data_IF_211840033807
#
_entry.id   IF_211840033807
#
_cell.length_a   1.000
_cell.length_b   1.000
_cell.length_c   1.000
_cell.angle_alpha   90.00
_cell.angle_beta   90.00
_cell.angle_gamma   90.00
#
_symmetry.space_group_name_H-M   'P 1'
#
loop_
_entity.id
_entity.type
_entity.pdbx_description
1 polymer ?
#
# COMPACT_ATOMS: atom_id res chain seq x y z
N UNK A 1 21.72 12.38 23.29
CA UNK A 1 21.94 12.13 21.06
C UNK A 1 20.95 13.73 21.25
N UNK A 2 21.43 14.29 19.99
CA UNK A 2 20.99 15.35 19.30
C UNK A 2 19.79 14.72 19.11
N UNK A 3 18.69 15.85 18.96
CA UNK A 3 17.16 15.65 18.84
C UNK A 3 17.43 15.25 16.71
N UNK A 4 18.06 15.91 16.05
CA UNK A 4 18.01 15.96 14.94
C UNK A 4 18.74 13.94 14.97
N UNK A 5 19.50 13.64 15.62
CA UNK A 5 20.08 12.40 15.59
C UNK A 5 18.98 11.18 15.80
N UNK A 6 18.14 11.62 16.81
CA UNK A 6 16.89 10.77 17.34
C UNK A 6 16.01 10.58 16.52
N UNK A 7 15.34 11.95 15.76
CA UNK A 7 14.70 11.55 14.50
C UNK A 7 14.95 10.56 13.30
N UNK A 8 16.39 10.98 13.30
CA UNK A 8 16.50 10.10 11.73
C UNK A 8 16.91 8.91 12.36
N UNK A 9 17.28 8.40 13.28
CA UNK A 9 17.33 6.86 13.56
C UNK A 9 16.06 6.79 14.10
N UNK A 10 15.05 7.40 14.53
CA UNK A 10 13.75 6.78 14.76
C UNK A 10 13.15 6.41 13.04
N UNK A 11 13.64 7.29 12.32
CA UNK A 11 13.54 7.37 10.68
C UNK A 11 14.00 6.10 9.91
N UNK A 12 14.81 5.63 10.49
CA UNK A 12 16.19 4.86 9.98
C UNK A 12 15.43 3.09 10.46
N UNK A 13 15.14 3.27 11.68
CA UNK A 13 13.90 1.93 12.47
C UNK A 13 12.74 1.89 11.79
N UNK A 14 12.12 2.68 11.57
CA UNK A 14 10.96 2.35 11.27
C UNK A 14 11.00 1.92 9.85
N UNK A 15 12.42 2.64 8.92
CA UNK A 15 12.11 2.65 7.46
C UNK A 15 12.70 1.09 7.25
N UNK A 16 13.96 0.82 7.92
CA UNK A 16 13.88 -0.96 7.76
C UNK A 16 12.76 -1.97 8.59
N UNK A 17 12.32 -1.35 9.30
CA UNK A 17 11.03 -2.55 9.75
C UNK A 17 9.83 -2.78 8.83
N UNK A 18 9.47 -1.50 8.39
CA UNK A 18 8.31 -1.61 7.12
C UNK A 18 8.97 -1.95 6.08
N UNK A 19 10.60 -2.22 5.57
CA UNK A 19 10.35 -3.01 4.38
C UNK A 19 10.70 -3.99 4.54
N UNK A 20 11.85 -4.23 5.69
CA UNK A 20 10.94 -6.36 5.88
C UNK A 20 10.09 -6.61 5.90
N UNK A 21 9.20 -5.91 6.59
CA UNK A 21 7.75 -6.35 6.87
C UNK A 21 7.32 -6.70 5.62
N UNK A 22 7.39 -5.96 4.53
CA UNK A 22 6.69 -5.16 3.23
C UNK A 22 7.88 -6.79 2.22
N UNK A 23 8.68 -6.78 2.70
CA UNK A 23 9.39 -8.30 2.17
C UNK A 23 8.17 -9.54 1.82
N UNK A 24 7.03 -9.61 2.79
CA UNK A 24 6.32 -11.05 2.97
C UNK A 24 5.00 -10.42 2.62
N UNK A 25 4.77 -9.35 2.97
CA UNK A 25 3.27 -8.70 2.67
C UNK A 25 2.34 -9.25 1.34
N UNK A 26 3.41 -8.85 0.49
CA UNK A 26 2.79 -8.61 -1.32
C UNK A 26 2.89 -10.46 -1.87
N UNK A 27 4.01 -10.92 -1.20
CA UNK A 27 3.54 -12.24 -1.32
C UNK A 27 2.32 -13.19 -0.61
N UNK A 28 2.37 -12.73 0.31
CA UNK A 28 0.90 -13.31 1.26
C UNK A 28 -0.61 -13.04 0.84
N UNK A 29 -0.80 -11.37 0.21
CA UNK A 29 -1.81 -11.26 -0.68
C UNK A 29 -1.86 -12.10 -2.01
N UNK A 30 -0.63 -12.61 -2.81
CA UNK A 30 -1.08 -12.72 -3.93
C UNK A 30 -1.37 -14.07 -4.00
N UNK A 31 -0.45 -14.69 -2.94
CA UNK A 31 -0.62 -16.23 -2.69
C UNK A 31 -2.15 -16.87 -2.21
N UNK A 32 -2.59 -15.63 -1.46
CA UNK A 32 -3.75 -16.44 -0.78
C UNK A 32 -4.65 -16.63 -1.73
N UNK A 33 -4.88 -15.99 -2.88
CA UNK A 33 -6.03 -15.64 -3.96
C UNK A 33 -5.22 -16.79 -4.86
N UNK A 34 -4.35 -17.25 -5.62
CA UNK A 34 -3.55 -18.28 -5.71
C UNK A 34 -4.57 -19.47 -5.39
N UNK A 35 -4.15 -19.58 -4.00
CA UNK A 35 -4.77 -20.89 -3.05
C UNK A 35 -6.18 -21.45 -3.44
N UNK A 36 -6.83 -20.02 -3.07
CA UNK A 36 -8.08 -20.04 -3.43
C UNK A 36 -8.88 -20.34 -5.19
N UNK A 37 -7.74 -20.20 -5.50
CA UNK A 37 -7.81 -20.09 -7.26
C UNK A 37 -7.75 -22.12 -7.51
N UNK A 38 -6.74 -22.56 -6.93
CA UNK A 38 -6.13 -23.92 -7.11
C UNK A 38 -7.14 -24.98 -6.15
N UNK A 39 -7.87 -24.34 -5.41
CA UNK A 39 -8.44 -25.40 -4.39
C UNK A 39 -10.21 -25.06 -5.09
N UNK A 40 -10.24 -23.78 -5.45
CA UNK A 40 -11.71 -23.86 -5.99
C UNK A 40 -11.64 -24.66 -7.37
N UNK A 41 -10.33 -25.07 -8.10
CA UNK A 41 -10.43 -25.64 -9.07
C UNK A 41 -10.62 -27.46 -8.58
N UNK A 42 -9.89 -27.61 -7.47
CA UNK A 42 -9.65 -29.04 -7.10
C UNK A 42 -11.21 -29.07 -6.36
N UNK A 43 -12.14 -28.62 -6.15
CA UNK A 43 -13.35 -28.68 -5.67
C UNK A 43 -13.97 -28.69 -6.89
N UNK A 44 -14.28 -27.95 -7.93
CA UNK A 44 -14.50 -28.34 -9.17
C UNK A 44 -14.88 -29.40 -9.96
N UNK A 45 -13.17 -30.03 -10.27
CA UNK A 45 -13.09 -30.96 -10.79
C UNK A 45 -13.05 -32.54 -10.17
N UNK A 46 -12.41 -32.33 -8.94
CA UNK A 46 -11.81 -33.62 -8.34
C UNK A 46 -10.42 -34.24 -8.71
N UNK A 47 -9.69 -33.56 -9.14
CA UNK A 47 -8.45 -33.67 -9.99
C UNK A 47 -7.50 -33.94 -8.53
N UNK A 48 -7.12 -34.91 -8.13
CA UNK A 48 -5.78 -34.74 -6.87
C UNK A 48 -4.85 -33.68 -7.17
N UNK A 49 -3.92 -33.45 -8.38
CA UNK A 49 -3.33 -32.54 -8.64
C UNK A 49 -3.43 -31.31 -7.65
N UNK A 50 -4.37 -30.71 -7.78
CA UNK A 50 -4.79 -29.14 -7.51
C UNK A 50 -4.69 -29.44 -6.14
N UNK A 51 -5.55 -30.25 -5.84
CA UNK A 51 -5.22 -30.36 -3.98
C UNK A 51 -3.89 -30.39 -3.37
N UNK A 52 -2.93 -31.02 -4.31
CA UNK A 52 -1.56 -31.26 -4.37
C UNK A 52 -0.90 -29.55 -4.01
N UNK A 53 -1.01 -29.22 -5.11
CA UNK A 53 -0.97 -27.64 -5.42
C UNK A 53 -1.09 -26.96 -4.54
N UNK A 54 -2.48 -26.54 -3.88
CA UNK A 54 -2.93 -25.96 -2.64
C UNK A 54 -1.72 -26.20 -1.76
N UNK A 55 -1.83 -27.31 -1.20
CA UNK A 55 -0.97 -28.18 -0.17
C UNK A 55 0.64 -27.31 -0.14
N UNK A 56 0.90 -28.07 -1.29
CA UNK A 56 2.26 -27.03 -1.60
C UNK A 56 2.72 -26.24 -1.51
N UNK A 57 1.77 -25.25 -2.71
CA UNK A 57 1.90 -23.53 -2.19
C UNK A 57 1.46 -23.09 -0.81
N UNK A 58 0.77 -23.82 0.13
CA UNK A 58 0.03 -23.31 0.86
C UNK A 58 1.19 -23.33 1.94
N UNK A 59 2.13 -24.26 2.23
CA UNK A 59 3.41 -24.45 2.73
C UNK A 59 4.18 -23.56 3.12
N UNK A 60 4.44 -23.46 1.45
CA UNK A 60 5.31 -21.88 1.14
C UNK A 60 4.64 -20.45 1.95
N UNK A 61 2.79 -20.51 1.50
CA UNK A 61 2.68 -19.21 2.28
C UNK A 61 2.73 -19.06 3.77
N UNK A 62 2.65 -20.29 4.34
CA UNK A 62 2.45 -20.76 6.12
C UNK A 62 3.57 -20.00 6.57
N UNK A 63 5.42 -20.43 5.57
CA UNK A 63 6.39 -19.92 5.87
C UNK A 63 6.36 -18.12 6.16
N UNK A 64 6.30 -17.76 4.73
CA UNK A 64 5.97 -15.99 4.76
C UNK A 64 4.83 -15.66 5.33
N UNK A 65 3.80 -16.46 5.51
CA UNK A 65 3.52 -15.59 6.26
C UNK A 65 3.47 -15.25 7.94
N UNK A 66 3.91 -16.68 8.52
CA UNK A 66 4.55 -16.40 9.49
C UNK A 66 5.77 -15.51 10.25
N UNK A 67 6.66 -15.01 9.28
CA UNK A 67 7.22 -13.55 9.13
C UNK A 67 6.78 -12.26 9.06
N UNK A 68 5.73 -12.33 8.16
CA UNK A 68 4.67 -11.29 7.77
C UNK A 68 4.01 -10.95 9.58
N UNK A 69 3.78 -11.99 9.79
CA UNK A 69 2.95 -11.38 11.61
C UNK A 69 3.85 -11.08 12.28
N UNK A 70 5.04 -11.73 12.32
CA UNK A 70 6.13 -11.51 13.52
C UNK A 70 6.70 -10.01 13.35
N UNK A 71 7.00 -9.50 11.66
CA UNK A 71 6.82 -8.31 11.81
C UNK A 71 6.06 -7.20 11.62
N UNK A 72 5.09 -7.40 11.37
CA UNK A 72 3.56 -6.67 11.68
C UNK A 72 3.65 -6.39 13.27
N UNK A 73 3.45 -6.83 13.76
CA UNK A 73 3.17 -6.94 15.35
C UNK A 73 4.69 -5.98 16.07
N UNK A 74 6.02 -5.83 15.30
CA UNK A 74 6.67 -5.06 15.59
C UNK A 74 6.38 -3.47 14.58
N UNK A 75 5.99 -3.23 13.84
CA UNK A 75 5.73 -2.27 13.19
C UNK A 75 4.44 -1.61 14.03
N UNK A 76 3.50 -2.45 14.28
CA UNK A 76 2.27 -1.64 15.14
C UNK A 76 2.73 -1.17 16.72
N UNK A 77 3.98 -1.92 17.17
CA UNK A 77 4.33 -1.17 18.57
C UNK A 77 5.51 0.18 17.92
N UNK A 78 5.99 -0.19 17.01
CA UNK A 78 6.70 1.34 16.59
C UNK A 78 6.17 2.29 16.61
N UNK A 79 4.51 2.64 16.04
CA UNK A 79 3.70 3.76 16.53
C UNK A 79 3.80 4.13 17.88
N UNK A 80 3.61 3.21 18.43
CA UNK A 80 3.83 3.32 19.99
C UNK A 80 4.95 3.52 20.88
N UNK A 81 5.84 3.26 20.62
CA UNK A 81 7.32 3.55 21.25
C UNK A 81 7.91 4.73 21.27
N UNK A 82 7.93 4.71 19.55
CA UNK A 82 9.01 5.84 18.63
C UNK A 82 8.37 7.28 18.30
N UNK A 83 7.00 6.91 18.43
CA UNK A 83 6.20 8.14 17.54
C UNK A 83 5.40 8.48 18.44
N UNK A 84 4.99 8.44 19.92
CA UNK A 84 4.75 9.01 20.77
C UNK A 84 3.86 10.08 20.68
N UNK A 85 4.28 11.15 20.22
CA UNK A 85 3.33 12.53 19.93
C UNK A 85 2.87 12.41 18.82
N UNK A 86 3.12 11.47 17.63
CA UNK A 86 2.07 11.21 16.52
C UNK A 86 0.88 10.77 17.43
N UNK A 87 1.24 9.35 17.48
CA UNK A 87 0.21 8.85 18.33
C UNK A 87 -0.78 9.48 19.45
N UNK A 88 -0.32 10.43 20.30
CA UNK A 88 -1.34 11.11 20.86
C UNK A 88 -2.12 12.13 19.68
N UNK A 89 -1.32 13.10 18.74
CA UNK A 89 -1.80 14.52 18.23
C UNK A 89 -2.81 13.71 16.79
N UNK A 90 -2.74 12.35 16.66
CA UNK A 90 -3.62 11.76 15.62
C UNK A 90 -4.19 10.26 15.84
N UNK A 91 -4.08 10.23 17.22
CA UNK A 91 -4.46 8.88 17.51
C UNK A 91 -6.07 8.35 17.08
N UNK A 92 -6.80 9.30 17.18
CA UNK A 92 -8.30 9.19 17.33
C UNK A 92 -8.83 9.04 16.24
N UNK A 93 -7.40 9.28 14.91
CA UNK A 93 -8.28 8.98 13.27
C UNK A 93 -7.49 7.81 13.33
N UNK A 94 -6.23 8.45 13.13
CA UNK A 94 -4.95 6.87 12.98
C UNK A 94 -5.57 5.49 13.64
N UNK A 95 -6.09 5.36 14.94
CA UNK A 95 -6.07 4.20 15.44
C UNK A 95 -7.21 3.47 15.48
N UNK A 96 -7.80 4.19 14.72
CA UNK A 96 -9.58 3.78 14.58
C UNK A 96 -9.02 2.87 13.32
N UNK A 97 -8.87 3.03 11.87
CA UNK A 97 -8.48 2.06 11.02
C UNK A 97 -7.93 0.66 12.04
N UNK A 98 -6.75 1.06 12.70
CA UNK A 98 -5.85 -0.31 13.06
C UNK A 98 -6.55 -0.95 14.13
N UNK A 99 -7.74 -0.47 14.84
CA UNK A 99 -8.08 -1.23 15.99
C UNK A 99 -8.99 -2.09 15.30
N UNK A 100 -9.70 -1.40 14.41
CA UNK A 100 -10.65 -2.27 13.77
C UNK A 100 -9.54 -3.36 12.33
N UNK A 101 -9.12 -2.97 11.88
CA UNK A 101 -8.06 -3.90 11.35
C UNK A 101 -7.54 -5.17 12.45
N UNK A 102 -7.09 -5.11 13.60
CA UNK A 102 -6.97 -6.09 14.62
C UNK A 102 -8.41 -7.16 14.62
N UNK A 103 -9.18 -5.85 15.26
CA UNK A 103 -10.44 -6.81 15.78
C UNK A 103 -11.20 -7.63 14.38
N UNK A 104 -11.48 -7.02 13.33
CA UNK A 104 -11.95 -7.94 11.79
C UNK A 104 -10.53 -8.99 11.34
N UNK A 105 -10.02 -8.18 10.64
CA UNK A 105 -8.76 -9.16 9.86
C UNK A 105 -8.03 -10.00 10.37
N UNK A 106 -7.38 -9.61 11.40
CA UNK A 106 -6.01 -10.36 11.89
C UNK A 106 -7.35 -11.37 12.44
N UNK A 107 -7.95 -11.65 13.26
CA UNK A 107 -8.87 -12.40 14.03
C UNK A 107 -9.35 -13.65 12.66
N UNK A 108 -10.00 -13.08 11.68
CA UNK A 108 -10.49 -13.73 10.46
C UNK A 108 -9.16 -14.81 10.01
N UNK A 109 -8.37 -13.92 9.64
CA UNK A 109 -7.22 -14.60 9.09
C UNK A 109 -6.40 -15.57 10.14
N UNK A 110 -6.08 -14.88 11.01
CA UNK A 110 -5.19 -16.13 11.96
C UNK A 110 -6.10 -17.18 12.23
N UNK A 111 -7.09 -17.08 12.34
CA UNK A 111 -8.23 -18.19 12.17
C UNK A 111 -8.22 -19.05 11.67
N UNK A 112 -8.63 -18.57 10.44
CA UNK A 112 -9.10 -19.26 9.03
C UNK A 112 -7.40 -20.09 8.57
N UNK A 113 -6.14 -19.25 8.71
CA UNK A 113 -4.85 -20.14 8.63
C UNK A 113 -4.38 -21.49 9.39
N UNK A 114 -5.15 -21.19 10.62
CA UNK A 114 -5.20 -22.99 11.16
C UNK A 114 -5.78 -23.65 10.49
N UNK A 115 -7.00 -23.31 10.71
CA UNK A 115 -8.11 -24.04 9.72
C UNK A 115 -7.50 -24.76 8.50
N UNK A 116 -7.30 -23.96 7.70
CA UNK A 116 -6.70 -24.18 6.25
C UNK A 116 -5.70 -25.41 6.29
N UNK A 117 -4.51 -24.94 7.19
CA UNK A 117 -4.03 -26.43 7.39
C UNK A 117 -3.88 -27.70 8.07
N UNK A 118 -5.15 -27.65 8.89
CA UNK A 118 -5.34 -28.77 10.14
C UNK A 118 -6.44 -29.30 9.58
N UNK A 119 -7.50 -28.36 8.93
CA UNK A 119 -9.13 -29.10 8.31
C UNK A 119 -8.89 -30.16 7.53
N UNK A 120 -7.79 -30.38 6.28
CA UNK A 120 -8.01 -31.21 5.30
C UNK A 120 -8.88 -32.52 5.41
N UNK A 121 -8.55 -32.97 6.70
CA UNK A 121 -9.17 -34.35 6.59
C UNK A 121 -10.45 -34.31 7.91
N UNK A 122 -10.87 -32.94 7.87
CA UNK A 122 -12.06 -33.20 8.98
C UNK A 122 -13.06 -32.32 8.20
N UNK A 123 -12.77 -31.48 7.15
CA UNK A 123 -13.94 -30.46 6.82
C UNK A 123 -14.31 -31.37 5.43
N UNK A 124 -15.39 -30.96 4.95
CA UNK A 124 -15.69 -31.28 3.64
C UNK A 124 -15.37 -30.63 2.56
N UNK A 125 -14.61 -30.81 1.29
CA UNK A 125 -14.15 -30.55 0.07
C UNK A 125 -14.91 -28.68 0.46
N UNK A 126 -16.12 -28.36 0.48
CA UNK A 126 -16.74 -27.03 -0.09
C UNK A 126 -16.76 -26.45 1.60
N UNK A 127 -16.49 -26.89 2.59
CA UNK A 127 -15.98 -26.36 3.80
C UNK A 127 -14.40 -25.37 3.74
N UNK A 128 -13.70 -26.50 3.10
CA UNK A 128 -12.33 -26.28 3.11
C UNK A 128 -11.82 -24.83 2.13
N UNK A 129 -12.64 -24.89 1.26
CA UNK A 129 -12.57 -23.90 0.25
C UNK A 129 -13.27 -22.76 0.86
N UNK A 130 -14.20 -22.36 1.42
CA UNK A 130 -14.69 -21.65 2.59
C UNK A 130 -13.79 -20.70 3.00
N UNK A 131 -13.31 -21.97 4.02
CA UNK A 131 -12.43 -21.87 5.16
C UNK A 131 -10.91 -20.87 4.34
N UNK A 132 -10.72 -21.11 2.89
CA UNK A 132 -9.30 -20.61 2.20
C UNK A 132 -10.03 -19.08 1.65
N UNK A 133 -11.10 -19.20 0.91
CA UNK A 133 -11.82 -17.67 0.82
C UNK A 133 -11.99 -17.10 2.28
N UNK A 134 -12.48 -17.33 3.14
CA UNK A 134 -12.07 -16.32 4.09
C UNK A 134 -10.89 -15.84 4.84
N UNK A 135 -9.94 -16.78 4.53
CA UNK A 135 -8.63 -16.63 4.98
C UNK A 135 -8.07 -15.76 3.48
N UNK A 136 -8.52 -15.15 2.53
CA UNK A 136 -7.95 -14.73 1.51
C UNK A 136 -8.75 -13.02 1.60
N UNK A 137 -10.50 -13.18 2.40
CA UNK A 137 -10.83 -11.85 3.03
C UNK A 137 -10.16 -11.16 3.45
N UNK A 138 -9.70 -11.79 4.87
CA UNK A 138 -9.11 -11.98 5.61
C UNK A 138 -7.97 -10.67 5.34
N UNK A 139 -7.26 -11.06 4.46
CA UNK A 139 -5.98 -10.68 4.49
C UNK A 139 -5.97 -9.39 3.64
N UNK A 140 -7.06 -9.45 2.56
CA UNK A 140 -7.35 -8.11 1.76
C UNK A 140 -8.05 -7.14 2.65
N UNK A 141 -8.83 -7.99 3.59
CA UNK A 141 -9.44 -6.64 4.72
C UNK A 141 -8.44 -6.16 5.58
N UNK A 142 -7.24 -6.57 6.07
CA UNK A 142 -6.30 -6.17 6.24
C UNK A 142 -5.44 -4.94 5.48
N UNK A 143 -5.12 -5.40 4.65
CA UNK A 143 -4.85 -4.57 3.42
C UNK A 143 -5.38 -3.24 3.23
N UNK A 144 -6.75 -3.06 3.36
CA UNK A 144 -7.91 -2.29 3.15
C UNK A 144 -7.69 -1.33 4.19
N UNK A 145 -7.80 -1.87 5.76
CA UNK A 145 -7.39 -0.92 6.98
C UNK A 145 -5.96 -0.08 7.07
N UNK A 146 -5.14 -0.76 6.94
CA UNK A 146 -3.97 -0.35 6.65
C UNK A 146 -4.02 0.49 5.99
N UNK A 147 -4.41 0.64 4.24
CA UNK A 147 -4.71 1.63 3.87
C UNK A 147 -5.01 2.75 3.93
N UNK A 148 -6.12 2.42 4.73
CA UNK A 148 -7.25 3.70 4.69
C UNK A 148 -6.56 4.29 5.91
N UNK A 149 -5.68 4.28 6.80
CA UNK A 149 -5.25 4.88 7.70
C UNK A 149 -3.60 5.53 7.01
N UNK A 150 -2.81 4.85 6.05
CA UNK A 150 -1.98 5.71 5.43
C UNK A 150 -2.55 6.43 4.16
N UNK A 151 -3.57 6.00 3.82
CA UNK A 151 -4.19 7.36 2.52
C UNK A 151 -4.74 8.46 3.77
N UNK A 152 -5.26 8.31 4.41
CA UNK A 152 -5.55 9.57 5.48
C UNK A 152 -4.19 10.14 6.19
N UNK A 153 -3.03 9.47 6.18
CA UNK A 153 -1.71 10.56 6.56
C UNK A 153 -1.39 11.17 5.17
N UNK A 154 -1.81 11.15 4.14
CA UNK A 154 -1.62 11.53 2.74
C UNK A 154 -2.22 12.60 2.52
N UNK A 155 -3.85 12.88 2.48
CA UNK A 155 -4.82 13.26 2.66
C UNK A 155 -5.84 13.37 3.76
N UNK A 156 -5.85 14.39 5.16
CA UNK A 156 -6.35 14.05 6.24
C UNK A 156 -7.60 14.98 6.14
N UNK A 157 -8.29 14.28 5.46
CA UNK A 157 -10.05 14.50 5.49
C UNK A 157 -10.83 14.20 6.93
N UNK A 158 -11.85 14.56 6.90
CA UNK A 158 -12.85 14.35 8.29
C UNK A 158 -12.27 14.14 9.51
N UNK A 159 -11.06 15.32 9.79
CA UNK A 159 -10.76 16.00 11.01
C UNK A 159 -10.52 16.84 11.24
N UNK A 160 -10.54 17.45 12.27
CA UNK A 160 -10.27 18.66 13.11
C UNK A 160 -9.22 19.03 13.65
N UNK A 161 -8.80 20.00 14.18
CA UNK A 161 -7.94 20.23 15.23
C UNK A 161 -8.61 20.65 16.31
N UNK A 162 -8.29 20.64 17.68
CA UNK A 162 -9.00 20.77 18.62
C UNK A 162 -7.97 21.78 19.69
N UNK A 163 -8.52 22.97 19.65
CA UNK A 163 -7.47 23.67 20.92
C UNK A 163 -7.39 22.81 22.10
N UNK A 164 -8.28 22.16 22.78
CA UNK A 164 -8.78 21.88 23.75
C UNK A 164 -8.04 21.01 24.26
N UNK A 165 -7.82 19.91 23.47
CA UNK A 165 -7.34 18.50 23.96
C UNK A 165 -5.57 18.35 22.80
N UNK A 166 -5.55 19.79 22.04
CA UNK A 166 -4.12 19.58 21.55
C UNK A 166 -4.23 18.42 20.94
N UNK A 167 -4.98 17.95 19.89
CA UNK A 167 -4.78 16.76 19.07
C UNK A 167 -5.59 17.15 18.03
N UNK A 168 -5.71 16.17 16.58
CA UNK A 168 -6.77 16.02 15.68
C UNK A 168 -7.66 14.88 16.42
N UNK A 169 -9.12 15.35 15.69
CA UNK A 169 -10.31 15.04 16.40
C UNK A 169 -11.16 14.05 15.22
N UNK A 170 -11.84 13.53 15.16
CA UNK A 170 -12.29 12.28 13.87
C UNK A 170 -13.64 13.22 13.83
N UNK A 171 -13.89 14.32 12.85
CA UNK A 171 -15.56 14.73 12.48
C UNK A 171 -16.50 13.67 11.48
N UNK A 172 -15.78 13.08 10.54
CA UNK A 172 -16.27 12.00 9.49
C UNK A 172 -15.58 10.85 9.15
N UNK A 173 -16.45 9.55 10.02
CA UNK A 173 -15.23 8.34 9.98
C UNK A 173 -16.07 8.47 8.37
N UNK A 174 -17.00 8.42 7.88
CA UNK A 174 -16.46 7.97 6.29
C UNK A 174 -16.20 8.86 5.39
N UNK A 175 -15.84 9.81 5.47
CA UNK A 175 -15.10 10.82 5.22
C UNK A 175 -13.56 9.98 4.71
N UNK A 176 -13.23 9.15 6.34
CA UNK A 176 -11.79 8.92 6.08
C UNK A 176 -11.64 7.40 5.45
N UNK A 177 -12.85 6.81 5.75
CA UNK A 177 -12.84 5.37 4.97
C UNK A 177 -12.64 5.53 3.43
N UNK A 178 -13.61 6.42 2.87
CA UNK A 178 -13.89 6.51 1.76
C UNK A 178 -12.80 7.94 0.91
N UNK A 179 -11.88 8.30 1.66
CA UNK A 179 -10.88 8.65 0.80
C UNK A 179 -10.25 8.50 -0.04
N UNK A 180 -10.03 9.29 -0.66
CA UNK A 180 -9.97 9.01 -2.36
C UNK A 180 -7.95 8.23 -2.73
N UNK A 181 -7.25 8.91 -1.46
CA UNK A 181 -6.15 8.35 -1.69
C UNK A 181 -6.35 6.92 -1.16
N UNK A 182 -6.86 7.10 -0.22
CA UNK A 182 -6.98 5.24 0.68
C UNK A 182 -7.81 4.36 -0.38
N UNK A 183 -8.57 4.80 -1.21
CA UNK A 183 -9.25 3.78 -2.55
C UNK A 183 -8.33 3.66 -3.60
N UNK A 184 -7.00 4.53 -3.98
CA UNK A 184 -6.38 4.72 -5.35
C UNK A 184 -5.50 3.69 -4.67
N UNK A 185 -4.89 3.40 -3.32
CA UNK A 185 -3.77 2.74 -2.49
C UNK A 185 -4.05 1.75 -2.64
N UNK A 186 -5.32 1.13 -2.29
CA UNK A 186 -5.69 -0.02 -1.52
C UNK A 186 -5.42 -0.58 -2.98
N UNK A 187 -6.56 -0.01 -4.02
CA UNK A 187 -6.70 -0.92 -5.67
C UNK A 187 -5.09 -1.29 -6.08
N UNK A 188 -4.24 -0.23 -5.90
CA UNK A 188 -3.22 -0.28 -6.59
C UNK A 188 -2.29 -1.47 -5.90
N UNK A 189 -1.95 -1.11 -4.25
CA UNK A 189 -0.86 -2.03 -3.23
C UNK A 189 -1.57 -3.58 -3.53
N UNK A 190 -2.59 -4.19 -3.45
CA UNK A 190 -3.27 -5.29 -3.58
C UNK A 190 -3.36 -5.72 -5.09
N UNK A 191 -3.02 -4.96 -6.26
CA UNK A 191 -2.78 -5.43 -7.48
C UNK A 191 -1.72 -5.76 -7.21
N UNK A 192 -0.67 -4.84 -6.43
CA UNK A 192 0.41 -5.18 -7.17
C UNK A 192 1.02 -6.72 -6.34
N UNK A 193 0.43 -6.53 -5.20
CA UNK A 193 0.61 -8.07 -4.37
C UNK A 193 0.21 -8.75 -5.24
N UNK A 194 -0.55 -9.13 -6.02
CA UNK A 194 -1.28 -10.26 -6.81
C UNK A 194 -0.33 -10.42 -7.62
N UNK A 195 0.13 -9.39 -8.50
CA UNK A 195 1.78 -9.52 -9.39
C UNK A 195 2.63 -9.68 -8.60
N UNK A 196 3.07 -9.81 -7.75
CA UNK A 196 4.10 -10.53 -6.84
C UNK A 196 3.89 -11.87 -6.71
N UNK A 197 2.85 -12.29 -6.24
CA UNK A 197 2.77 -13.69 -5.55
C UNK A 197 2.22 -14.50 -7.70
N UNK A 198 1.55 -14.13 -8.01
CA UNK A 198 1.91 -14.76 -9.13
C UNK A 198 3.33 -15.05 -10.26
N UNK A 199 3.91 -13.68 -9.38
CA UNK A 199 5.39 -14.07 -10.19
C UNK A 199 6.49 -15.00 -9.58
N UNK A 200 6.19 -15.21 -8.20
CA UNK A 200 6.45 -16.07 -7.44
C UNK A 200 6.05 -17.55 -7.66
N UNK A 201 4.97 -17.88 -8.27
CA UNK A 201 4.86 -19.16 -7.84
C UNK A 201 4.75 -19.27 -9.87
N UNK A 202 5.29 -18.83 -11.12
CA UNK A 202 5.86 -18.38 -12.35
C UNK A 202 7.05 -18.61 -11.98
N UNK A 203 7.44 -17.83 -11.16
CA UNK A 203 9.38 -18.06 -11.10
C UNK A 203 9.67 -19.66 -11.35
N UNK A 204 9.14 -20.07 -9.74
CA UNK A 204 9.51 -21.48 -9.58
C UNK A 204 8.78 -22.35 -10.27
N UNK A 205 7.68 -22.48 -10.89
CA UNK A 205 7.33 -23.12 -11.68
C UNK A 205 7.86 -23.37 -12.98
N UNK A 206 8.43 -22.44 -13.38
CA UNK A 206 9.59 -22.14 -14.32
C UNK A 206 10.72 -22.71 -14.35
N UNK A 207 10.96 -22.90 -12.84
CA UNK A 207 12.06 -23.53 -12.28
C UNK A 207 12.05 -25.11 -12.23
N UNK A 208 10.89 -25.42 -12.47
CA UNK A 208 10.93 -27.09 -12.29
C UNK A 208 10.54 -27.51 -13.62
N UNK A 209 10.04 -26.90 -14.55
CA UNK A 209 9.85 -27.28 -15.97
C UNK A 209 11.02 -27.42 -16.31
N UNK A 210 12.22 -26.37 -16.43
CA UNK A 210 13.50 -26.02 -16.51
C UNK A 210 14.58 -27.63 -16.32
N UNK A 211 13.95 -27.91 -14.95
CA UNK A 211 14.60 -28.92 -14.50
C UNK A 211 13.53 -30.50 -15.10
N UNK A 212 12.84 -30.11 -15.62
CA UNK A 212 12.18 -31.57 -15.88
C UNK A 212 11.57 -32.52 -14.71
N UNK A 213 11.24 -31.44 -13.93
CA UNK A 213 10.73 -32.10 -12.65
C UNK A 213 8.97 -31.83 -12.36
N UNK A 214 8.35 -32.58 -11.88
CA UNK A 214 6.66 -32.73 -11.67
C UNK A 214 6.38 -31.85 -13.05
N UNK A 215 6.66 -32.13 -14.27
CA UNK A 215 6.23 -31.62 -15.44
C UNK A 215 4.82 -31.15 -15.44
N UNK A 216 3.59 -32.19 -15.12
CA UNK A 216 1.91 -31.79 -14.85
C UNK A 216 2.00 -30.50 -14.25
N UNK A 217 2.78 -30.86 -12.32
CA UNK A 217 2.15 -29.54 -11.17
C UNK A 217 2.83 -28.73 -12.08
N UNK A 218 4.26 -28.08 -12.41
CA UNK A 218 4.97 -27.37 -12.97
C UNK A 218 3.90 -26.30 -14.01
N UNK A 219 3.30 -27.16 -14.82
CA UNK A 219 2.59 -26.78 -15.91
C UNK A 219 1.37 -26.10 -15.56
N UNK A 220 0.71 -27.00 -15.03
CA UNK A 220 -0.52 -26.55 -14.11
C UNK A 220 -0.35 -25.10 -12.95
N UNK A 221 0.60 -24.90 -12.32
CA UNK A 221 0.70 -23.98 -11.62
C UNK A 221 1.17 -22.81 -12.36
N UNK A 222 1.59 -23.18 -13.15
CA UNK A 222 2.38 -21.73 -14.49
C UNK A 222 1.33 -20.98 -15.00
N UNK A 223 0.71 -21.99 -15.42
CA UNK A 223 -0.81 -21.85 -16.24
C UNK A 223 -1.56 -20.45 -15.50
N UNK A 224 -1.78 -21.30 -14.42
CA UNK A 224 -2.89 -20.15 -13.14
C UNK A 224 -1.95 -19.14 -12.87
N UNK A 225 -1.06 -19.07 -12.27
CA UNK A 225 0.28 -17.84 -12.18
C UNK A 225 0.17 -16.87 -13.24
N UNK A 226 0.21 -17.25 -14.44
CA UNK A 226 0.02 -16.47 -15.70
C UNK A 226 -1.11 -16.16 -16.30
N UNK A 227 -1.96 -16.73 -16.01
CA UNK A 227 -3.00 -15.85 -16.52
C UNK A 227 -3.90 -15.25 -14.88
N UNK A 228 -4.10 -15.32 -13.68
CA UNK A 228 -3.66 -14.51 -12.93
C UNK A 228 -2.77 -12.90 -12.92
N UNK A 229 -1.67 -13.31 -12.75
CA UNK A 229 -0.32 -12.38 -13.17
C UNK A 229 -1.03 -11.35 -14.27
N UNK A 230 -1.23 -11.96 -15.51
CA UNK A 230 -1.63 -11.12 -16.59
C UNK A 230 -2.62 -10.09 -16.34
N UNK A 231 -3.58 -10.81 -15.75
CA UNK A 231 -4.85 -9.87 -14.95
C UNK A 231 -4.46 -8.74 -14.20
N UNK A 232 -3.81 -8.99 -13.14
CA UNK A 232 -2.81 -8.25 -12.63
C UNK A 232 -2.41 -7.73 -11.99
N UNK A 233 -1.23 -7.81 -13.60
CA UNK A 233 -0.31 -6.45 -14.21
C UNK A 233 -1.06 -5.37 -14.83
N UNK A 234 -2.11 -6.01 -15.83
CA UNK A 234 -3.25 -5.10 -16.37
C UNK A 234 -3.74 -4.06 -15.16
N UNK A 235 -3.78 -4.78 -14.00
CA UNK A 235 -4.89 -4.01 -13.50
C UNK A 235 -3.66 -3.22 -12.70
N UNK A 236 -2.73 -3.12 -11.71
CA UNK A 236 -1.55 -2.38 -11.32
C UNK A 236 -1.56 -1.46 -12.41
N UNK A 237 -1.43 -1.50 -13.75
CA UNK A 237 -0.45 -0.41 -14.48
C UNK A 237 -2.05 0.78 -14.99
N UNK A 238 -3.11 0.28 -14.99
CA UNK A 238 -4.02 1.18 -15.13
C UNK A 238 -4.57 1.82 -13.64
N UNK A 239 -4.21 1.30 -12.85
CA UNK A 239 -4.17 1.97 -11.44
C UNK A 239 -3.23 2.61 -11.01
N UNK A 240 -1.96 2.51 -11.11
CA UNK A 240 -0.98 3.46 -11.48
C UNK A 240 -1.25 4.26 -12.15
N UNK A 241 -2.02 4.87 -13.45
CA UNK A 241 -2.15 5.74 -13.66
C UNK A 241 -3.05 7.33 -13.14
N UNK A 242 -4.20 5.87 -12.58
CA UNK A 242 -5.42 6.35 -11.99
C UNK A 242 -4.62 7.37 -10.04
N UNK A 243 -3.93 6.64 -10.02
CA UNK A 243 -3.21 6.75 -8.79
C UNK A 243 -2.42 8.02 -8.97
N UNK A 244 -1.63 8.43 -10.19
CA UNK A 244 -0.53 9.04 -10.27
C UNK A 244 -1.87 10.71 -10.64
N UNK A 245 -2.85 10.47 -11.36
CA UNK A 245 -3.59 11.41 -11.16
C UNK A 245 -4.34 11.89 -9.84
N UNK A 246 -4.97 11.26 -9.17
CA UNK A 246 -5.15 11.87 -7.74
C UNK A 246 -3.93 12.44 -6.88
N UNK A 247 -3.17 11.67 -6.56
CA UNK A 247 -1.93 12.09 -6.27
C UNK A 247 -1.38 13.84 -6.59
N UNK A 248 -1.74 13.90 -8.04
CA UNK A 248 -1.18 15.24 -8.62
C UNK A 248 -2.84 16.12 -7.53
N UNK A 249 -3.58 15.60 -7.50
CA UNK A 249 -4.87 16.65 -6.58
C UNK A 249 -4.37 16.77 -5.14
N UNK A 250 -3.93 15.85 -4.67
CA UNK A 250 -3.87 15.82 -3.06
C UNK A 250 -2.48 16.38 -2.78
N UNK A 251 -1.34 16.08 -3.58
CA UNK A 251 -0.15 15.77 -2.90
C UNK A 251 1.00 16.50 -4.53
N UNK A 252 0.53 17.53 -4.81
CA UNK A 252 1.46 18.00 -6.20
C UNK A 252 3.21 17.66 -5.88
N UNK A 253 3.59 18.46 -4.53
CA UNK A 253 5.04 17.89 -4.44
C UNK A 253 5.54 16.78 -4.84
N UNK A 254 4.63 15.57 -4.41
CA UNK A 254 5.35 14.33 -5.06
C UNK A 254 5.05 13.90 -6.22
N UNK A 255 4.00 14.73 -7.32
CA UNK A 255 4.40 14.67 -8.63
C UNK A 255 5.38 14.88 -9.12
N UNK A 256 5.41 16.41 -8.77
CA UNK A 256 6.48 17.78 -8.47
C UNK A 256 8.06 16.47 -9.06
N UNK A 257 8.36 16.29 -7.80
CA UNK A 257 9.58 15.65 -7.35
C UNK A 257 9.74 14.41 -8.57
N UNK A 258 8.81 13.65 -8.43
CA UNK A 258 8.47 12.11 -9.35
C UNK A 258 9.02 12.52 -10.80
N UNK A 259 8.54 13.65 -11.34
CA UNK A 259 8.21 13.95 -12.86
C UNK A 259 9.77 14.95 -12.65
N UNK A 260 10.36 15.12 -11.61
CA UNK A 260 11.32 16.26 -11.78
C UNK A 260 11.10 17.47 -12.33
N UNK A 261 9.70 17.74 -12.58
CA UNK A 261 9.46 19.41 -12.48
C UNK A 261 9.58 20.32 -11.79
N UNK A 262 10.73 21.31 -11.57
CA UNK A 262 11.19 22.26 -10.99
C UNK A 262 10.44 23.41 -11.51
N UNK A 263 9.95 23.66 -12.65
CA UNK A 263 8.84 25.04 -12.69
C UNK A 263 7.80 24.77 -13.30
N UNK A 264 7.00 25.18 -13.32
CA UNK A 264 5.65 24.62 -13.97
C UNK A 264 5.35 25.11 -15.27
N UNK A 265 5.08 23.55 -15.40
CA UNK A 265 5.30 23.14 -16.72
C UNK A 265 3.40 23.72 -17.94
N UNK A 266 3.91 24.29 -19.08
CA UNK A 266 2.85 25.07 -19.79
C UNK A 266 1.68 23.78 -20.37
N UNK A 267 0.64 23.97 -20.61
CA UNK A 267 -0.15 23.15 -21.20
C UNK A 267 0.27 23.11 -22.46
N UNK A 268 0.44 22.12 -23.45
CA UNK A 268 0.52 20.55 -22.60
C UNK A 268 1.56 20.07 -22.62
N UNK A 269 1.57 19.71 -20.83
CA UNK A 269 2.92 19.10 -20.28
C UNK A 269 3.14 17.88 -21.07
N UNK A 270 4.60 18.35 -20.84
CA UNK A 270 5.59 17.38 -21.32
C UNK A 270 5.94 15.84 -20.08
N UNK A 271 6.56 14.65 -20.95
CA UNK A 271 6.61 13.45 -19.40
C UNK A 271 7.81 13.40 -19.59
N UNK A 272 8.42 13.15 -18.49
CA UNK A 272 10.14 13.04 -18.30
C UNK A 272 9.91 11.49 -18.05
N UNK A 273 10.82 10.91 -19.37
CA UNK A 273 11.08 9.16 -19.17
C UNK A 273 12.32 9.18 -18.61
N UNK A 274 13.42 9.85 -18.63
CA UNK A 274 14.40 9.84 -17.98
C UNK A 274 15.03 11.01 -17.48
N UNK A 275 14.96 11.90 -16.46
CA UNK A 275 15.82 12.87 -16.16
C UNK A 275 16.91 12.95 -15.40
N UNK A 276 17.97 13.65 -15.10
CA UNK A 276 19.11 13.89 -14.38
C UNK A 276 18.97 14.81 -13.52
N UNK A 277 18.13 15.53 -12.19
CA UNK A 277 17.95 16.24 -11.34
C UNK A 277 19.22 16.73 -10.19
N UNK A 278 19.51 17.81 -10.79
CA UNK A 278 20.37 18.76 -10.07
C UNK A 278 20.06 19.42 -8.83
N UNK A 279 19.46 18.97 -7.43
CA UNK A 279 19.07 19.65 -6.53
C UNK A 279 19.80 20.87 -6.08
N UNK A 280 21.23 21.32 -6.30
CA UNK A 280 21.33 22.03 -5.56
C UNK A 280 21.28 23.30 -6.49
N UNK A 281 21.40 23.17 -8.25
CA UNK A 281 20.77 24.10 -9.01
C UNK A 281 19.15 24.34 -9.63
N UNK A 282 18.53 23.23 -8.72
CA UNK A 282 16.80 23.67 -8.87
C UNK A 282 16.83 23.35 -10.44
N UNK A 283 17.57 22.45 -11.06
CA UNK A 283 16.86 21.98 -12.24
C UNK A 283 17.51 20.67 -12.93
N UNK A 284 16.88 20.45 -13.91
CA UNK A 284 17.30 18.67 -15.04
C UNK A 284 18.66 18.98 -15.39
N UNK A 285 20.05 18.78 -15.40
CA UNK A 285 21.26 18.73 -16.16
C UNK A 285 21.08 17.91 -17.47
N UNK A 286 20.29 16.84 -17.39
CA UNK A 286 19.44 17.20 -19.18
C UNK A 286 18.39 15.70 -18.76
N UNK A 287 17.56 15.86 -19.79
CA UNK A 287 16.29 15.17 -19.61
C UNK A 287 16.10 14.27 -21.46
N UNK A 288 15.03 13.29 -20.92
CA UNK A 288 14.26 12.99 -22.16
C UNK A 288 13.00 12.89 -22.40
N UNK A 289 12.53 13.92 -22.92
CA UNK A 289 11.09 14.22 -22.54
C UNK A 289 9.96 13.51 -24.00
N UNK A 290 9.00 12.81 -23.63
CA UNK A 290 7.50 12.40 -24.42
C UNK A 290 6.72 13.76 -24.61
N UNK A 291 6.08 14.37 -25.37
CA UNK A 291 5.61 15.83 -25.53
C UNK A 291 4.40 15.44 -24.81
N UNK A 292 3.49 16.14 -24.00
CA UNK A 292 1.94 16.17 -23.66
C UNK A 292 1.21 14.62 -23.06
N UNK A 293 2.61 13.98 -23.29
CA UNK A 293 2.00 13.03 -22.32
C UNK A 293 1.80 13.05 -20.38
N UNK A 294 2.44 13.55 -19.81
CA UNK A 294 2.29 14.09 -18.75
C UNK A 294 0.90 14.77 -18.19
N UNK A 295 0.71 16.35 -19.51
CA UNK A 295 -1.07 16.72 -19.23
C UNK A 295 -1.94 15.60 -19.53
N UNK A 296 -1.41 14.26 -20.38
CA UNK A 296 -3.22 13.53 -20.55
C UNK A 296 -2.84 13.01 -19.07
N UNK A 297 -1.75 11.92 -18.85
CA UNK A 297 -1.74 11.18 -17.73
C UNK A 297 -2.07 11.85 -16.52
N UNK A 298 -1.40 13.11 -16.32
CA UNK A 298 -1.42 13.98 -14.87
C UNK A 298 -2.83 14.76 -14.59
N UNK A 299 -3.49 15.06 -16.14
CA UNK A 299 -4.86 16.07 -15.44
C UNK A 299 -5.61 15.36 -16.84
N UNK A 300 -5.36 14.49 -17.13
CA UNK A 300 -6.80 14.67 -17.44
C UNK A 300 -6.97 15.53 -19.15
N UNK A 301 -5.97 16.44 -19.40
CA UNK A 301 -6.51 17.77 -20.30
C UNK A 301 -5.01 17.87 -21.03
N UNK A 302 -5.36 18.77 -22.41
CA UNK A 302 -4.39 18.72 -23.14
C UNK A 302 -3.96 20.71 -22.71
N UNK A 303 -5.11 21.50 -21.99
CA UNK A 303 -5.30 22.95 -21.35
C UNK A 303 -4.75 23.10 -20.56
N UNK A 304 -4.21 22.57 -19.32
CA UNK A 304 -4.30 22.74 -17.82
C UNK A 304 -2.42 22.54 -18.02
N UNK A 305 -2.15 23.74 -17.13
CA UNK A 305 -0.78 23.45 -16.63
C UNK A 305 -0.77 22.65 -15.24
N UNK A 306 0.73 22.41 -15.19
CA UNK A 306 0.90 21.38 -13.57
C UNK A 306 2.15 22.18 -12.80
N UNK A 307 2.02 22.22 -12.04
CA UNK A 307 2.38 23.72 -11.11
C UNK A 307 3.83 22.62 -10.84
N UNK A 308 4.76 23.26 -10.78
CA UNK A 308 6.77 22.69 -10.36
C UNK A 308 6.68 23.20 -9.12
N UNK A 309 7.53 22.87 -9.07
CA UNK A 309 8.54 22.47 -6.87
C UNK A 309 8.96 23.76 -7.08
N UNK A 310 9.10 24.88 -7.67
CA UNK A 310 9.34 25.75 -7.36
C UNK A 310 8.26 26.86 -7.10
N UNK A 311 7.17 26.87 -7.89
CA UNK A 311 5.39 27.08 -7.45
C UNK A 311 5.03 26.68 -6.08
N UNK A 312 5.15 25.77 -6.00
CA UNK A 312 4.96 24.65 -4.72
C UNK A 312 5.87 25.67 -3.49
N UNK A 313 6.70 25.61 -3.33
CA UNK A 313 7.40 26.14 -2.74
C UNK A 313 7.38 27.63 -2.03
N UNK A 314 7.03 28.38 -2.94
CA UNK A 314 6.51 29.47 -3.03
C UNK A 314 5.36 29.86 -2.35
N UNK A 315 4.40 28.90 -2.36
CA UNK A 315 2.86 28.57 -2.24
C UNK A 315 2.99 28.21 -0.21
N UNK A 316 4.33 27.23 -0.13
CA UNK A 316 3.90 26.45 0.98
C UNK A 316 4.89 27.68 1.97
N UNK A 317 5.71 28.59 1.59
CA UNK A 317 5.85 29.77 2.24
C UNK A 317 5.33 30.75 2.88
N UNK A 318 3.88 30.81 1.84
CA UNK A 318 2.88 31.58 2.25
C UNK A 318 2.05 30.96 3.39
N UNK A 319 2.03 29.39 3.59
CA UNK A 319 1.23 28.69 4.44
C UNK A 319 1.66 28.53 5.60
N UNK A 320 3.49 28.56 5.86
CA UNK A 320 4.36 28.73 6.81
C UNK A 320 4.30 30.29 7.54
N UNK A 321 4.36 31.48 6.99
CA UNK A 321 4.13 32.48 7.02
C UNK A 321 2.88 32.93 8.19
N UNK A 322 1.45 31.93 7.38
CA UNK A 322 0.20 32.41 8.08
C UNK A 322 0.30 31.01 9.16
N UNK A 323 0.98 30.07 9.26
CA UNK A 323 0.81 28.75 10.32
C UNK A 323 1.41 29.84 11.50
N UNK A 324 2.86 30.76 11.57
CA UNK A 324 2.96 31.49 12.55
C UNK A 324 2.26 32.18 13.35
N UNK A 325 1.19 32.54 12.35
CA UNK A 325 -0.39 33.84 13.04
C UNK A 325 -0.73 32.49 14.02
N UNK A 326 -1.11 31.40 13.77
CA UNK A 326 -2.06 30.42 14.04
C UNK A 326 -1.10 30.23 15.34
N UNK A 327 -0.34 30.15 15.45
CA UNK A 327 0.37 29.45 16.58
C UNK A 327 0.52 30.23 18.02
N UNK A 328 0.75 31.28 17.20
CA UNK A 328 0.80 32.50 18.01
C UNK A 328 -1.07 32.56 18.72
N UNK A 329 -1.71 32.58 18.04
CA UNK A 329 -3.02 32.82 18.38
C UNK A 329 -3.57 31.98 19.47
N UNK A 330 -3.19 30.32 18.96
CA UNK A 330 -3.00 28.87 19.98
C UNK A 330 -2.52 29.17 21.07
N UNK A 331 -1.13 30.26 21.28
CA UNK A 331 -1.31 30.35 22.78
C UNK A 331 -1.68 30.87 23.62
N UNK A 332 -2.55 32.07 22.99
CA UNK A 332 -3.01 32.83 23.62
C UNK A 332 -4.39 32.23 23.98
N UNK A 333 -4.75 31.31 23.31
CA UNK A 333 -5.87 30.47 23.33
C UNK A 333 -5.73 29.75 24.96
N UNK A 334 -4.47 29.08 24.96
CA UNK A 334 -3.99 28.45 26.41
C UNK A 334 -3.45 28.98 27.27
N UNK A 335 -3.21 30.38 27.16
CA UNK A 335 -2.93 30.85 28.33
C UNK A 335 -4.43 31.58 28.81
N UNK A 336 -5.33 31.45 28.47
CA UNK A 336 -6.60 31.94 29.41
C UNK A 336 -7.37 30.49 29.60
N UNK A 337 -6.35 29.32 29.90
CA UNK A 337 -6.89 28.69 30.61
C UNK A 337 -6.40 28.53 31.78
#
# INVERSE_FOLDING_TARGET
>A
MPIDSVVDLSRLQFAATAMYHFLFVPLTLGMVWMLVIMESVHVMTGQVVYRDMTRFWGKLFGINFALGVTTGITLEFQFGTNWAYYSHYVGDIFGAPLAIEGLMAFFLESTFIGLFFFGWDRLSRKQHLLVTILMAVGTNLSALWILIANGWMQNPVGAEFSYETMRMEMTDFWAVVFNPDAQAKFVHTVSAGYVTGAMFVLSISSWYLLRKRDVEFARKSFRIAAAFGFASVCSVIVLGDESGYTVGEAQQTKLAAMEAMWHTEPAPASFNLIAWPNQAEMKNDWAIEIPWVMGLIGTRSVDREIPGIHEIVARNRQRIDSGIVAVKALETLRADR
#
